data_IF_670640423938
#
_entry.id   IF_670640423938
#
_cell.length_a   1.000
_cell.length_b   1.000
_cell.length_c   1.000
_cell.angle_alpha   90.00
_cell.angle_beta   90.00
_cell.angle_gamma   90.00
#
_symmetry.space_group_name_H-M   'P 1'
#
loop_
_entity.id
_entity.type
_entity.pdbx_description
1 polymer ?
#
# COMPACT_ATOMS: atom_id res chain seq x y z
N UNK A 1 19.08 -16.35 1.63
CA UNK A 1 18.41 -14.67 2.07
C UNK A 1 17.23 -15.21 1.00
N UNK A 2 16.36 -15.78 1.77
CA UNK A 2 15.49 -16.22 0.69
C UNK A 2 14.18 -15.76 0.63
N UNK A 3 13.42 -15.69 -0.54
CA UNK A 3 12.04 -15.87 -0.73
C UNK A 3 11.51 -15.68 -0.18
N UNK A 4 11.00 -14.54 0.76
CA UNK A 4 10.05 -13.85 1.36
C UNK A 4 9.42 -13.45 0.19
N UNK A 5 7.96 -13.18 -0.03
CA UNK A 5 7.38 -12.81 -1.18
C UNK A 5 6.45 -11.77 -0.47
N UNK A 6 6.15 -10.94 -1.36
CA UNK A 6 4.76 -9.52 -0.84
C UNK A 6 3.56 -10.19 -0.35
N UNK A 7 3.07 -12.00 -1.03
CA UNK A 7 2.48 -12.41 -0.55
C UNK A 7 2.48 -13.07 1.31
N UNK A 8 3.53 -13.45 1.45
CA UNK A 8 3.97 -13.53 2.54
C UNK A 8 3.43 -12.41 3.80
N UNK A 9 3.72 -11.37 3.26
CA UNK A 9 3.68 -10.39 4.15
C UNK A 9 1.98 -10.08 4.11
N UNK A 10 1.44 -10.50 3.06
CA UNK A 10 -0.15 -10.54 3.42
C UNK A 10 -0.74 -11.30 4.21
N UNK A 11 -0.12 -12.28 4.17
CA UNK A 11 -0.33 -13.68 4.96
C UNK A 11 -0.06 -13.32 6.19
N UNK A 12 0.91 -12.90 6.76
CA UNK A 12 1.42 -12.46 7.89
C UNK A 12 0.15 -11.39 8.19
N UNK A 13 0.09 -10.37 8.40
CA UNK A 13 -0.70 -9.55 8.03
C UNK A 13 -2.14 -10.12 8.14
N UNK A 14 -2.73 -11.12 7.41
CA UNK A 14 -3.65 -11.85 7.85
C UNK A 14 -4.21 -12.44 9.18
N UNK A 15 -2.90 -13.56 9.51
CA UNK A 15 -2.48 -13.90 10.77
C UNK A 15 -2.69 -13.23 11.94
N UNK A 16 -1.52 -11.78 11.67
CA UNK A 16 -2.22 -10.96 12.80
C UNK A 16 -3.47 -10.54 13.05
N UNK A 17 -4.02 -10.47 12.13
CA UNK A 17 -6.06 -10.18 12.10
C UNK A 17 -6.40 -11.58 13.37
N UNK A 18 -6.26 -12.27 12.98
CA UNK A 18 -6.78 -14.01 13.29
C UNK A 18 -6.41 -13.67 14.66
N UNK A 19 -5.02 -13.87 15.09
CA UNK A 19 -4.88 -14.45 16.36
C UNK A 19 -5.04 -12.65 17.16
N UNK A 20 -4.84 -11.66 16.44
CA UNK A 20 -4.71 -10.92 18.02
C UNK A 20 -5.69 -9.80 17.57
N UNK A 21 -6.87 -9.73 17.27
CA UNK A 21 -7.99 -8.70 16.72
C UNK A 21 -8.97 -9.21 17.04
N UNK A 22 -9.60 -9.17 17.87
CA UNK A 22 -10.96 -9.55 18.54
C UNK A 22 -11.94 -8.56 18.30
N UNK A 23 -13.20 -8.85 17.36
CA UNK A 23 -14.30 -8.27 17.29
C UNK A 23 -13.97 -6.99 15.72
N UNK A 24 -14.60 -5.82 15.88
CA UNK A 24 -14.56 -4.40 14.69
C UNK A 24 -13.11 -4.20 14.28
N UNK A 25 -12.83 -3.79 13.11
CA UNK A 25 -11.01 -3.49 13.24
C UNK A 25 -11.82 -2.78 11.98
N UNK A 26 -10.63 -1.82 12.29
CA UNK A 26 -10.02 -0.75 11.45
C UNK A 26 -8.31 -0.91 11.09
N UNK A 27 -8.52 -0.44 10.09
CA UNK A 27 -7.29 -0.92 9.60
C UNK A 27 -6.25 0.36 9.47
N UNK A 28 -5.32 0.65 9.56
CA UNK A 28 -4.76 2.13 9.60
C UNK A 28 -3.41 1.72 8.13
N UNK A 29 -3.39 1.73 7.27
CA UNK A 29 -2.05 1.09 6.37
C UNK A 29 -1.62 2.47 6.26
N UNK A 30 -0.10 2.19 5.58
CA UNK A 30 0.38 3.67 4.90
C UNK A 30 1.53 3.09 3.98
N UNK A 31 1.55 4.10 2.71
CA UNK A 31 2.47 3.10 1.80
C UNK A 31 1.89 1.72 1.44
N UNK A 32 2.79 0.87 1.34
CA UNK A 32 2.58 -0.82 1.27
C UNK A 32 1.77 -1.12 1.91
N UNK A 33 1.43 -0.63 3.35
CA UNK A 33 0.55 -1.15 4.17
C UNK A 33 -0.99 -0.52 4.18
N UNK A 34 -1.24 0.72 2.89
CA UNK A 34 -2.61 0.44 2.43
C UNK A 34 -2.97 -0.24 1.39
N UNK A 35 -1.96 -0.82 0.82
CA UNK A 35 -2.07 -2.16 0.05
C UNK A 35 -2.79 -3.32 0.50
N UNK A 36 -1.57 -3.49 1.37
CA UNK A 36 -2.00 -4.84 2.18
C UNK A 36 -3.43 -4.41 2.98
N UNK A 37 -3.93 -3.60 3.34
CA UNK A 37 -5.03 -3.33 4.03
C UNK A 37 -6.17 -3.45 3.13
N UNK A 38 -5.66 -2.68 1.72
CA UNK A 38 -6.88 -3.17 0.97
C UNK A 38 -7.28 -4.26 0.28
N UNK A 39 -5.86 -5.60 0.07
CA UNK A 39 -6.31 -6.73 -0.14
C UNK A 39 -6.98 -7.85 1.13
N UNK A 40 -6.90 -7.18 2.32
CA UNK A 40 -7.56 -7.77 3.36
C UNK A 40 -8.93 -7.67 3.49
N UNK A 41 -9.19 -6.35 3.24
CA UNK A 41 -10.64 -6.02 3.38
C UNK A 41 -11.49 -6.71 1.86
N UNK A 42 -10.42 -6.70 0.68
CA UNK A 42 -11.29 -7.21 -0.64
C UNK A 42 -11.85 -8.96 -0.09
N UNK A 43 -11.19 -9.42 1.31
CA UNK A 43 -11.18 -10.82 1.19
C UNK A 43 -12.37 -10.95 1.57
N UNK A 44 -13.24 -12.09 1.75
CA UNK A 44 -14.79 -12.52 2.46
C UNK A 44 -14.39 -12.85 3.64
N UNK A 45 -13.61 -13.82 4.09
CA UNK A 45 -13.03 -14.05 5.12
C UNK A 45 -12.93 -12.76 6.19
N UNK A 46 -12.94 -11.52 5.72
CA UNK A 46 -12.24 -10.33 6.90
C UNK A 46 -13.89 -9.47 6.92
N UNK A 47 -14.73 -9.98 5.98
CA UNK A 47 -15.93 -8.92 5.71
C UNK A 47 -16.61 -8.30 7.26
N UNK A 48 -16.72 -9.51 7.58
CA UNK A 48 -17.60 -8.79 9.30
C UNK A 48 -16.69 -8.42 10.48
N UNK A 49 -14.86 -8.93 10.27
CA UNK A 49 -14.40 -8.10 10.99
C UNK A 49 -13.52 -6.89 11.05
N UNK A 50 -13.13 -6.38 9.54
CA UNK A 50 -12.44 -5.05 9.09
C UNK A 50 -13.95 -4.02 8.75
N UNK A 51 -13.77 -3.09 9.50
CA UNK A 51 -15.18 -2.22 9.40
C UNK A 51 -14.59 -1.01 9.28
N UNK A 52 -13.10 -0.47 8.59
CA UNK A 52 -13.30 0.88 8.50
C UNK A 52 -11.85 0.13 7.87
N UNK A 53 -10.77 1.62 7.28
CA UNK A 53 -9.77 1.49 6.48
C UNK A 53 -9.63 3.27 6.44
N UNK A 54 -7.98 3.61 7.14
CA UNK A 54 -7.43 4.57 6.88
C UNK A 54 -6.06 4.70 6.25
N UNK A 55 -5.91 5.12 5.13
CA UNK A 55 -5.07 4.69 3.98
C UNK A 55 -4.47 5.82 4.01
N UNK A 56 -2.75 5.84 4.56
CA UNK A 56 -1.85 7.19 4.15
C UNK A 56 -0.96 6.60 2.59
N UNK A 57 -0.92 7.76 1.77
CA UNK A 57 -0.13 7.27 0.70
C UNK A 57 0.11 5.94 0.41
N UNK A 58 -1.36 5.37 -0.04
CA UNK A 58 -1.37 3.96 -0.36
C UNK A 58 -0.36 3.79 -1.80
N UNK A 59 0.64 3.03 -1.69
CA UNK A 59 1.28 2.59 -2.99
C UNK A 59 0.89 1.09 -3.51
N UNK A 60 -0.10 1.19 -4.23
CA UNK A 60 -0.72 0.31 -4.89
C UNK A 60 0.04 -0.37 -6.27
N UNK A 61 0.44 -1.02 -6.39
CA UNK A 61 0.83 -2.16 -7.47
C UNK A 61 2.31 -1.62 -8.04
N UNK A 62 2.69 -0.85 -6.70
CA UNK A 62 3.96 -0.32 -6.70
C UNK A 62 5.29 -0.81 -7.01
N UNK A 63 5.72 -2.35 -7.34
CA UNK A 63 6.68 -3.44 -7.26
C UNK A 63 7.20 -3.30 -8.58
N UNK A 64 6.14 -3.57 -9.44
CA UNK A 64 6.59 -3.66 -10.81
C UNK A 64 7.31 -2.29 -11.76
N UNK A 65 6.72 -1.37 -11.55
CA UNK A 65 6.79 0.15 -12.32
C UNK A 65 8.04 0.29 -11.16
N UNK A 66 8.61 0.17 -9.89
CA UNK A 66 9.59 0.63 -9.36
C UNK A 66 10.70 0.13 -9.96
N UNK A 67 10.56 -1.64 -9.89
CA UNK A 67 11.59 -2.10 -10.51
C UNK A 67 12.15 -1.95 -11.74
N UNK A 68 11.38 -1.75 -12.76
CA UNK A 68 11.42 -1.65 -14.31
C UNK A 68 12.23 0.39 -14.05
N UNK A 69 11.85 1.04 -13.05
CA UNK A 69 12.62 2.38 -13.21
C UNK A 69 14.10 2.09 -12.58
N UNK A 70 14.35 1.43 -11.39
CA UNK A 70 15.60 0.53 -10.86
C UNK A 70 16.62 0.20 -11.98
N UNK A 71 15.52 -0.99 -12.97
CA UNK A 71 16.22 -2.15 -13.62
C UNK A 71 17.18 -0.87 -14.63
N UNK A 72 16.35 0.17 -15.34
CA UNK A 72 17.11 1.07 -16.56
C UNK A 72 18.24 1.56 -15.87
N UNK A 73 18.56 1.97 -14.51
CA UNK A 73 19.41 2.77 -14.08
C UNK A 73 21.19 1.60 -13.49
N UNK A 74 20.93 0.28 -13.62
CA UNK A 74 21.47 -0.81 -13.54
C UNK A 74 23.08 -0.24 -14.70
N UNK A 75 24.29 -0.68 -14.33
CA UNK A 75 24.93 -1.06 -15.20
C UNK A 75 24.91 -2.42 -16.03
N UNK A 76 25.53 -2.19 -17.14
CA UNK A 76 25.38 -3.48 -17.94
C UNK A 76 25.86 -5.05 -17.00
N UNK A 77 26.51 -5.29 -16.39
CA UNK A 77 26.68 -6.48 -15.12
C UNK A 77 25.81 -6.80 -14.45
N UNK A 78 25.09 -5.55 -13.61
CA UNK A 78 23.80 -5.86 -13.02
C UNK A 78 22.84 -6.10 -13.72
N UNK A 79 22.54 -5.30 -14.83
CA UNK A 79 21.33 -5.59 -15.85
C UNK A 79 21.61 -7.27 -16.30
N UNK A 80 22.90 -8.09 -16.66
CA UNK A 80 22.65 -9.31 -16.95
C UNK A 80 22.55 -9.95 -15.98
N UNK A 81 23.06 -9.61 -14.77
CA UNK A 81 22.82 -10.31 -13.53
C UNK A 81 21.04 -10.66 -12.99
N UNK A 82 20.43 -9.48 -12.99
CA UNK A 82 18.88 -9.50 -13.10
C UNK A 82 18.39 -10.58 -14.12
N UNK A 83 19.24 -10.39 -15.33
CA UNK A 83 18.48 -11.19 -16.16
C UNK A 83 18.71 -13.27 -16.00
N UNK A 84 20.12 -13.06 -15.51
CA UNK A 84 20.09 -14.10 -14.90
C UNK A 84 19.31 -14.96 -13.65
N UNK A 85 17.83 -14.10 -13.29
CA UNK A 85 17.33 -14.38 -11.85
C UNK A 85 18.00 -13.94 -10.72
N UNK A 86 19.40 -13.46 -11.04
CA UNK A 86 20.28 -13.39 -9.66
C UNK A 86 19.42 -11.89 -8.99
N UNK A 87 19.87 -12.03 -7.73
CA UNK A 87 19.50 -10.26 -6.99
C UNK A 87 20.62 -9.56 -7.47
N UNK A 88 20.34 -8.14 -7.70
CA UNK A 88 20.59 -6.92 -7.15
C UNK A 88 21.00 -6.55 -6.46
N UNK A 89 21.64 -5.74 -5.48
CA UNK A 89 21.79 -5.02 -4.63
C UNK A 89 21.98 -3.83 -4.88
N UNK A 90 20.73 -2.53 -4.73
CA UNK A 90 21.34 -1.28 -5.02
C UNK A 90 21.55 -0.35 -3.73
N UNK A 91 22.39 0.94 -3.70
CA UNK A 91 22.62 1.34 -3.17
C UNK A 91 21.87 2.71 -3.17
N UNK A 92 20.90 3.23 -2.25
CA UNK A 92 20.65 4.89 -2.32
C UNK A 92 20.61 5.37 -1.26
N UNK A 93 20.01 6.63 -1.25
CA UNK A 93 19.92 7.55 -0.24
C UNK A 93 19.03 6.81 1.13
N UNK A 94 18.39 5.73 1.12
CA UNK A 94 17.43 5.43 1.93
C UNK A 94 17.73 4.05 2.37
N UNK A 95 18.92 3.46 1.92
CA UNK A 95 19.81 1.95 2.09
C UNK A 95 20.22 1.56 1.15
N UNK A 96 19.77 0.37 1.23
CA UNK A 96 20.19 -0.74 0.21
C UNK A 96 18.92 -1.47 -0.28
N UNK A 97 18.28 -1.62 -1.43
CA UNK A 97 17.43 -2.13 -1.96
C UNK A 97 17.73 -3.36 -2.88
N UNK A 98 17.19 -4.59 -2.68
CA UNK A 98 17.32 -5.57 -3.47
C UNK A 98 16.50 -6.07 -4.70
N UNK A 99 17.13 -5.67 -5.79
CA UNK A 99 15.96 -6.01 -6.96
C UNK A 99 16.25 -7.33 -7.14
N UNK A 100 15.14 -8.19 -7.37
CA UNK A 100 14.60 -9.83 -7.65
C UNK A 100 13.39 -9.31 -8.27
N UNK A 101 13.79 -10.13 -9.91
CA UNK A 101 12.41 -10.41 -10.60
C UNK A 101 11.71 -11.14 -10.02
N UNK A 102 12.16 -12.29 -9.96
CA UNK A 102 10.75 -13.40 -9.17
C UNK A 102 10.07 -12.63 -7.66
N UNK A 103 10.35 -11.81 -7.10
CA UNK A 103 10.16 -11.17 -6.17
C UNK A 103 8.89 -10.35 -6.83
N UNK A 104 8.92 -9.47 -7.73
CA UNK A 104 7.95 -8.82 -8.25
C UNK A 104 7.03 -9.62 -9.67
N UNK A 105 7.60 -10.48 -10.58
CA UNK A 105 6.56 -11.69 -10.75
C UNK A 105 5.53 -12.07 -9.46
N UNK A 106 6.01 -12.63 -8.85
CA UNK A 106 5.00 -13.14 -7.48
C UNK A 106 4.09 -12.38 -7.26
N UNK A 107 4.33 -10.61 -6.90
CA UNK A 107 3.30 -9.97 -6.68
C UNK A 107 2.56 -9.45 -7.24
N UNK A 108 2.62 -9.73 -8.93
CA UNK A 108 1.90 -9.08 -9.98
C UNK A 108 0.16 -9.94 -9.51
N UNK A 109 0.39 -11.27 -8.98
CA UNK A 109 -0.82 -11.36 -8.84
C UNK A 109 -1.68 -11.28 -7.67
N UNK A 110 -1.35 -10.33 -6.87
CA UNK A 110 -1.53 -9.16 -5.84
C UNK A 110 -1.84 -7.93 -6.58
N UNK A 111 -1.71 -7.29 -7.43
CA UNK A 111 -2.05 -6.41 -8.09
C UNK A 111 -3.55 -6.14 -8.18
N UNK A 112 -4.29 -4.89 -7.99
CA UNK A 112 -5.93 -4.93 -7.83
C UNK A 112 -5.87 -3.98 -9.39
N UNK A 113 -7.01 -4.66 -10.07
CA UNK A 113 -6.93 -3.88 -11.10
C UNK A 113 -7.87 -2.05 -10.92
N UNK A 114 -7.14 -1.12 -10.91
CA UNK A 114 -8.35 -0.04 -10.61
C UNK A 114 -9.26 0.09 -11.84
N UNK A 115 -9.20 -0.51 -12.96
CA UNK A 115 -10.53 -0.09 -14.17
C UNK A 115 -11.52 -0.90 -13.99
N UNK A 116 -11.43 -1.85 -12.52
CA UNK A 116 -12.76 -2.11 -12.41
C UNK A 116 -13.64 -1.79 -10.62
N UNK A 117 -15.08 -1.66 -10.92
CA UNK A 117 -15.33 -1.11 -9.25
C UNK A 117 -14.45 -2.19 -8.03
N UNK A 118 -13.60 -1.93 -7.38
CA UNK A 118 -12.93 -2.54 -5.91
C UNK A 118 -13.87 -2.93 -4.97
N UNK A 119 -14.16 -4.10 -4.51
CA UNK A 119 -15.05 -4.33 -3.66
C UNK A 119 -14.83 -3.91 -2.17
N UNK A 120 -15.05 -3.03 -1.73
CA UNK A 120 -14.05 -2.18 -0.77
C UNK A 120 -15.54 -1.67 -0.42
N UNK A 121 -16.66 -1.77 0.56
CA UNK A 121 -17.56 -0.80 1.11
C UNK A 121 -17.59 -0.50 2.55
N UNK A 122 -16.79 -0.55 2.96
CA UNK A 122 -16.36 0.23 4.36
C UNK A 122 -16.28 1.39 4.70
N UNK A 123 -16.20 2.40 5.43
CA UNK A 123 -15.92 3.39 6.04
C UNK A 123 -14.65 4.12 5.71
N UNK A 124 -14.43 4.38 4.70
CA UNK A 124 -12.57 4.75 4.51
C UNK A 124 -11.94 6.19 4.31
N UNK A 125 -11.23 6.57 4.88
CA UNK A 125 -10.39 7.86 4.65
C UNK A 125 -8.82 7.49 3.95
N UNK A 126 -9.00 8.25 2.87
CA UNK A 126 -7.72 8.46 2.08
C UNK A 126 -6.56 9.65 2.55
N UNK A 127 -5.76 9.61 3.23
CA UNK A 127 -4.74 10.60 3.14
C UNK A 127 -3.50 10.95 2.35
N UNK A 128 -2.81 11.76 1.99
CA UNK A 128 -2.55 12.04 0.85
C UNK A 128 -1.22 13.27 0.77
N UNK A 129 -0.26 13.60 0.52
CA UNK A 129 0.58 14.82 0.62
C UNK A 129 0.87 14.94 -1.11
N UNK A 130 0.49 15.88 -1.68
CA UNK A 130 1.07 16.66 -2.98
C UNK A 130 2.32 16.87 -3.23
N UNK A 131 3.36 16.63 -2.07
CA UNK A 131 4.72 16.91 -2.12
C UNK A 131 5.03 15.50 -2.04
N UNK A 132 4.62 14.14 -2.03
CA UNK A 132 4.88 12.98 -2.33
C UNK A 132 5.77 12.54 -3.42
N UNK A 133 7.04 12.48 -3.31
CA UNK A 133 7.84 12.10 -4.65
C UNK A 133 7.79 10.52 -4.60
N UNK A 134 7.14 9.59 -3.93
CA UNK A 134 7.66 8.52 -3.85
C UNK A 134 6.07 7.61 -4.64
N UNK A 135 4.95 8.00 -4.44
CA UNK A 135 3.73 8.18 -4.70
C UNK A 135 3.12 9.17 -5.00
N UNK A 136 2.44 9.18 -6.30
CA UNK A 136 1.93 10.72 -7.07
C UNK A 136 0.67 10.24 -6.41
N UNK A 137 -0.02 11.33 -5.57
CA UNK A 137 -1.21 11.45 -4.89
C UNK A 137 -2.93 11.62 -5.82
N UNK A 138 -2.20 11.53 -7.66
CA UNK A 138 -2.90 11.47 -8.12
C UNK A 138 -3.51 9.73 -7.95
N UNK A 139 -2.71 8.48 -8.08
CA UNK A 139 -3.55 7.08 -7.58
C UNK A 139 -4.15 7.43 -6.35
N UNK A 140 -4.46 8.16 -5.25
CA UNK A 140 -5.11 8.13 -4.50
C UNK A 140 -7.16 8.64 -5.08
N UNK A 141 -6.47 10.06 -6.01
CA UNK A 141 -7.82 9.91 -6.81
C UNK A 141 -8.28 9.37 -7.48
N UNK A 142 -8.14 8.36 -8.54
CA UNK A 142 -7.98 7.19 -8.66
C UNK A 142 -8.45 5.72 -8.18
N UNK A 143 -8.01 5.43 -6.57
CA UNK A 143 -8.31 4.91 -5.75
C UNK A 143 -10.29 5.04 -5.17
N UNK A 144 -10.03 6.37 -4.78
CA UNK A 144 -11.60 6.58 -4.33
C UNK A 144 -12.44 6.28 -5.33
N UNK A 145 -12.05 7.20 -6.27
CA UNK A 145 -13.13 6.75 -7.41
C UNK A 145 -13.56 5.16 -7.78
N UNK A 146 -12.56 4.42 -7.81
CA UNK A 146 -12.49 3.11 -8.00
C UNK A 146 -13.38 1.90 -6.33
N UNK A 147 -13.37 2.57 -5.54
CA UNK A 147 -14.10 1.85 -4.34
C UNK A 147 -15.14 1.67 -4.70
N UNK A 148 -16.38 0.86 -4.09
CA UNK A 148 -17.58 0.64 -4.01
C UNK A 148 -18.49 1.17 -3.39
N UNK A 149 -17.67 1.24 -2.22
CA UNK A 149 -18.02 2.12 -0.97
C UNK A 149 -18.26 3.62 -0.95
N UNK A 150 -19.49 4.14 -0.58
CA UNK A 150 -20.37 5.25 -0.44
C UNK A 150 -19.66 6.47 0.34
N UNK A 151 -19.06 5.68 1.79
CA UNK A 151 -18.37 6.68 2.94
C UNK A 151 -17.12 6.55 2.43
N UNK A 152 -16.64 7.20 1.21
CA UNK A 152 -14.85 7.41 0.94
C UNK A 152 -14.87 8.91 1.11
N UNK A 153 -13.85 9.48 1.40
CA UNK A 153 -13.35 10.40 1.61
C UNK A 153 -11.55 10.56 1.42
N UNK A 154 -11.35 11.55 0.63
CA UNK A 154 -9.98 11.84 0.45
C UNK A 154 -9.46 12.87 0.87
N UNK A 155 -8.60 13.28 1.48
CA UNK A 155 -7.74 14.65 2.36
C UNK A 155 -6.30 14.56 1.68
N UNK A 156 -6.32 15.75 0.79
CA UNK A 156 -4.86 16.24 0.28
C UNK A 156 -4.48 17.10 0.73
N UNK A 157 -2.90 17.11 1.12
CA UNK A 157 -2.32 18.13 1.62
C UNK A 157 -0.78 19.18 0.74
N UNK A 158 -1.18 19.92 0.76
CA UNK A 158 -0.58 20.29 -0.24
C UNK A 158 0.90 20.38 0.08
N UNK A 159 1.60 20.37 1.53
CA UNK A 159 2.56 20.58 1.59
C UNK A 159 3.20 19.40 2.23
N UNK A 160 2.48 18.46 2.69
CA UNK A 160 2.31 16.88 2.69
C UNK A 160 3.59 16.26 2.13
N UNK A 161 4.37 15.46 2.61
CA UNK A 161 5.29 14.31 1.85
C UNK A 161 4.79 12.75 2.33
N UNK A 162 5.57 12.29 1.54
CA UNK A 162 5.21 10.61 1.41
C UNK A 162 4.94 10.11 3.16
N UNK A 163 6.06 10.39 3.61
CA UNK A 163 5.06 9.82 5.27
C UNK A 163 4.81 10.28 6.22
N UNK A 164 3.85 11.37 5.89
CA UNK A 164 2.82 12.25 6.16
C UNK A 164 3.00 12.11 7.45
N UNK A 165 3.94 13.00 8.20
CA UNK A 165 4.58 12.57 9.58
C UNK A 165 4.65 13.93 10.13
N UNK A 166 4.28 15.01 9.61
CA UNK A 166 4.33 16.16 10.24
C UNK A 166 2.45 16.19 10.89
N UNK A 167 3.25 17.39 12.04
CA UNK A 167 2.31 17.83 13.12
C UNK A 167 1.18 17.59 13.10
N UNK A 168 0.69 18.42 11.58
CA UNK A 168 -0.54 18.75 11.16
C UNK A 168 -1.13 17.34 10.62
N UNK A 169 -0.21 16.87 9.90
CA UNK A 169 -0.67 15.52 9.02
C UNK A 169 -0.91 14.69 10.65
N UNK A 170 -0.15 14.32 11.25
CA UNK A 170 -0.77 13.49 12.12
C UNK A 170 -1.60 13.77 13.21
N UNK A 171 -2.09 15.32 12.99
CA UNK A 171 -3.41 15.96 13.75
C UNK A 171 -4.53 15.75 12.83
N UNK A 172 -4.56 15.42 11.58
CA UNK A 172 -5.41 15.20 10.37
C UNK A 172 -5.68 13.44 10.46
N UNK A 173 -4.55 13.05 10.57
CA UNK A 173 -4.72 11.22 10.44
C UNK A 173 -5.23 10.70 11.66
N UNK A 174 -5.10 11.25 13.32
CA UNK A 174 -5.88 11.08 14.17
C UNK A 174 -7.67 11.16 14.09
N UNK A 175 -8.02 12.56 13.53
CA UNK A 175 -9.39 12.99 13.19
C UNK A 175 -10.55 11.87 12.24
N UNK A 176 -8.55 11.62 11.02
CA UNK A 176 -9.84 10.84 10.43
C UNK A 176 -9.90 9.28 10.80
N UNK A 177 -9.31 8.92 11.39
CA UNK A 177 -9.36 7.30 12.48
C UNK A 177 -10.73 8.35 13.21
N UNK A 178 -10.89 8.68 13.88
CA UNK A 178 -12.10 8.75 14.93
C UNK A 178 -12.94 8.96 14.38
N UNK A 179 -13.08 9.69 12.68
CA UNK A 179 -14.63 9.48 12.03
C UNK A 179 -14.70 8.33 11.65
N UNK A 180 -13.62 7.68 10.87
CA UNK A 180 -13.89 6.04 10.71
C UNK A 180 -14.98 5.09 11.87
N UNK A 181 -14.26 4.96 13.16
CA UNK A 181 -14.60 4.45 13.71
C UNK A 181 -16.25 5.00 14.79
N UNK A 182 -16.26 6.17 14.12
CA UNK A 182 -18.14 7.09 14.70
C UNK A 182 -19.06 6.21 13.27
N UNK A 183 -18.30 5.77 12.12
CA UNK A 183 -19.13 5.38 11.30
C UNK A 183 -19.58 4.03 11.26
N UNK A 184 -18.66 3.00 12.21
CA UNK A 184 -18.84 1.81 12.31
C UNK A 184 -20.02 1.76 13.68
#
# INVERSE_FOLDING_TARGET
METVQFKDWVEDAATMLVEHCDGPTVLVGSSMGGWISLLLASRREFKDQIKGLVLVAPALNFFRPHYHQMAKELNLEQQATLERGEVVAVEDEWGVTYLRKSFVEASAELELDLSQPLEVSVPCRILHGVRDASVPYRNSVELMETLVGTNVELVVRKKAEHRFSERKSLEVLAQSLEDVIRDI
#
